data_IF_096671362078
#
_entry.id   IF_096671362078
#
_cell.length_a   1.000
_cell.length_b   1.000
_cell.length_c   1.000
_cell.angle_alpha   90.00
_cell.angle_beta   90.00
_cell.angle_gamma   90.00
#
_symmetry.space_group_name_H-M   'P 1'
#
loop_
_entity.id
_entity.type
_entity.pdbx_description
1 polymer ?
#
# COMPACT_ATOMS: atom_id res chain seq x y z
N UNK A 1 16.27 -14.98 -11.29
CA UNK A 1 15.97 -16.47 -11.21
C UNK A 1 17.61 -17.11 -10.17
N UNK A 2 18.61 -16.49 -10.38
CA UNK A 2 20.03 -17.08 -9.65
C UNK A 2 19.44 -16.91 -7.82
N UNK A 3 18.61 -16.28 -7.35
CA UNK A 3 18.28 -16.08 -5.52
C UNK A 3 17.51 -16.73 -5.24
N UNK A 4 16.76 -17.61 -5.85
CA UNK A 4 15.68 -18.59 -5.32
C UNK A 4 15.76 -19.68 -5.89
N UNK A 5 16.10 -20.32 -7.36
CA UNK A 5 16.28 -21.06 -8.21
C UNK A 5 15.09 -22.00 -7.88
N UNK A 6 13.68 -21.41 -7.69
CA UNK A 6 12.60 -22.00 -7.75
C UNK A 6 11.48 -21.36 -9.37
N UNK A 7 11.72 -22.27 -9.98
CA UNK A 7 11.09 -21.92 -11.32
C UNK A 7 9.34 -22.44 -10.96
N UNK A 8 8.69 -23.06 -10.31
CA UNK A 8 7.91 -23.62 -10.32
C UNK A 8 7.09 -22.52 -9.39
N UNK A 9 7.75 -21.72 -8.09
CA UNK A 9 6.99 -20.15 -7.67
C UNK A 9 7.31 -19.23 -8.53
N UNK A 10 8.17 -19.34 -9.79
CA UNK A 10 8.19 -18.29 -10.34
C UNK A 10 7.21 -18.12 -11.67
N UNK A 11 7.02 -19.25 -12.11
CA UNK A 11 5.67 -19.45 -13.00
C UNK A 11 4.32 -19.32 -11.96
N UNK A 12 4.10 -19.51 -11.11
CA UNK A 12 2.92 -19.46 -10.25
C UNK A 12 2.85 -17.62 -9.99
N UNK A 13 4.02 -16.86 -10.03
CA UNK A 13 4.01 -15.28 -9.66
C UNK A 13 3.37 -15.42 -11.37
N UNK A 14 4.41 -15.15 -12.15
CA UNK A 14 3.76 -15.10 -13.30
C UNK A 14 1.96 -15.33 -13.95
N UNK A 15 1.76 -16.49 -13.14
CA UNK A 15 0.33 -16.82 -13.73
C UNK A 15 -0.72 -16.32 -12.93
N UNK A 16 -0.26 -15.68 -11.58
CA UNK A 16 -1.05 -15.11 -10.72
C UNK A 16 -1.04 -13.25 -11.05
N UNK A 17 0.34 -12.58 -11.45
CA UNK A 17 0.28 -11.77 -12.29
C UNK A 17 -0.78 -11.31 -13.45
N UNK A 18 -0.63 -12.48 -14.59
CA UNK A 18 -1.61 -12.28 -15.38
C UNK A 18 -3.33 -12.61 -15.32
N UNK A 19 -3.02 -13.47 -14.26
CA UNK A 19 -4.75 -13.36 -14.01
C UNK A 19 -5.43 -11.68 -13.23
N UNK A 20 -4.46 -11.24 -12.54
CA UNK A 20 -4.80 -10.29 -11.74
C UNK A 20 -5.10 -9.23 -12.69
N UNK A 21 -4.10 -8.91 -14.31
CA UNK A 21 -4.44 -8.31 -14.74
C UNK A 21 -5.31 -7.85 -15.95
N UNK A 22 -5.68 -10.18 -15.84
CA UNK A 22 -7.10 -10.35 -16.84
C UNK A 22 -8.45 -9.70 -16.07
N UNK A 23 -8.26 -9.63 -14.57
CA UNK A 23 -10.00 -9.35 -13.95
C UNK A 23 -9.64 -8.19 -13.68
N UNK A 24 -8.34 -7.09 -13.93
CA UNK A 24 -8.85 -5.68 -13.34
C UNK A 24 -9.43 -5.06 -14.38
N UNK A 25 -10.19 -4.31 -13.78
CA UNK A 25 -11.87 -3.46 -14.41
C UNK A 25 -11.10 -2.77 -15.74
N UNK A 26 -12.07 -2.48 -16.85
CA UNK A 26 -11.13 -1.58 -18.16
C UNK A 26 -11.14 0.18 -17.92
N UNK A 27 -11.96 0.58 -16.55
CA UNK A 27 -11.28 1.88 -16.21
C UNK A 27 -10.61 2.19 -15.70
N UNK A 28 -9.37 1.08 -14.67
CA UNK A 28 -8.59 1.12 -14.56
C UNK A 28 -7.25 0.58 -15.22
N UNK A 29 -7.33 -0.26 -15.90
CA UNK A 29 -6.47 -0.24 -17.07
C UNK A 29 -6.39 0.92 -18.29
N UNK A 30 -7.34 1.62 -18.65
CA UNK A 30 -7.14 2.91 -18.97
C UNK A 30 -6.15 4.06 -18.12
N UNK A 31 -6.52 4.12 -16.99
CA UNK A 31 -5.57 4.96 -16.15
C UNK A 31 -4.37 4.51 -16.32
N UNK A 32 -4.33 2.86 -15.89
CA UNK A 32 -2.63 2.44 -16.20
C UNK A 32 -1.88 2.82 -17.19
N UNK A 33 -2.38 2.79 -18.06
CA UNK A 33 -2.44 3.04 -19.66
C UNK A 33 -2.18 4.83 -19.90
N UNK A 34 -2.94 5.74 -19.13
CA UNK A 34 -2.31 7.12 -18.87
C UNK A 34 -1.38 7.33 -17.89
N UNK A 35 -0.89 6.55 -17.45
CA UNK A 35 0.49 6.83 -16.18
C UNK A 35 1.18 5.97 -16.83
N UNK A 36 1.68 5.26 -17.34
CA UNK A 36 2.49 4.73 -18.28
C UNK A 36 3.36 5.62 -19.31
N UNK A 37 1.78 6.44 -20.04
CA UNK A 37 2.56 7.47 -20.88
C UNK A 37 2.88 8.88 -20.35
N UNK A 38 2.74 9.40 -18.96
CA UNK A 38 3.40 10.20 -17.72
C UNK A 38 3.47 9.92 -16.94
N UNK A 39 5.03 9.21 -17.09
CA UNK A 39 5.50 8.70 -15.50
C UNK A 39 5.68 9.09 -14.29
N UNK A 40 5.44 10.40 -14.56
CA UNK A 40 6.10 11.51 -13.55
C UNK A 40 4.53 12.21 -13.00
N UNK A 41 3.70 11.37 -13.12
CA UNK A 41 2.17 11.75 -13.03
C UNK A 41 2.11 12.25 -11.68
N UNK A 42 2.52 11.66 -10.35
CA UNK A 42 2.86 11.76 -9.06
C UNK A 42 3.51 13.05 -8.32
N UNK A 43 4.50 13.43 -9.34
CA UNK A 43 5.28 14.44 -9.38
C UNK A 43 5.00 16.39 -10.21
N UNK A 44 3.67 15.88 -10.40
CA UNK A 44 3.00 17.46 -11.01
C UNK A 44 2.42 18.37 -9.77
N UNK A 45 2.61 19.54 -10.09
CA UNK A 45 2.21 20.51 -9.33
C UNK A 45 0.73 20.32 -9.09
N UNK A 46 -0.41 19.68 -9.54
CA UNK A 46 -1.61 19.83 -9.24
C UNK A 46 -1.63 18.20 -8.67
N UNK A 47 -0.39 17.62 -8.32
CA UNK A 47 -0.88 16.49 -7.10
C UNK A 47 -0.50 17.03 -5.81
N UNK A 48 -1.76 17.06 -4.73
CA UNK A 48 -2.20 17.38 -3.20
C UNK A 48 -2.52 16.08 -2.68
N UNK A 49 -1.38 15.30 -1.61
CA UNK A 49 -1.73 14.15 -1.01
C UNK A 49 -1.61 15.01 0.43
N UNK A 50 -2.10 13.37 0.73
CA UNK A 50 -2.51 13.81 2.80
C UNK A 50 -2.19 11.89 3.38
N UNK A 51 -1.30 12.11 4.11
CA UNK A 51 -1.54 10.66 4.76
C UNK A 51 -1.91 10.92 6.37
N UNK A 52 -2.65 9.86 6.38
CA UNK A 52 -3.41 9.52 7.72
C UNK A 52 -3.54 8.47 8.32
N UNK A 53 -3.65 8.18 9.86
CA UNK A 53 -4.41 6.77 9.96
C UNK A 53 -6.09 6.62 10.21
N UNK A 54 -6.86 6.08 9.33
CA UNK A 54 -7.93 5.62 9.72
C UNK A 54 -8.57 6.02 10.63
N UNK A 55 -8.19 5.39 11.90
CA UNK A 55 -8.73 5.28 13.00
C UNK A 55 -8.60 6.91 13.77
N UNK A 56 -7.80 7.62 13.60
CA UNK A 56 -7.81 8.69 13.85
C UNK A 56 -8.19 9.88 13.56
N UNK A 57 -8.44 9.93 12.20
CA UNK A 57 -9.17 11.21 11.08
C UNK A 57 -10.67 10.41 11.19
N UNK A 58 -11.01 9.22 11.15
CA UNK A 58 -12.22 8.72 10.97
C UNK A 58 -13.30 7.78 11.79
N UNK A 59 -12.30 7.06 12.59
CA UNK A 59 -12.48 5.60 13.48
C UNK A 59 -12.44 4.93 12.72
N UNK A 60 -13.24 4.46 11.55
CA UNK A 60 -13.19 2.96 10.66
C UNK A 60 -13.02 3.78 8.85
N UNK A 61 -12.81 2.30 7.96
CA UNK A 61 -13.36 2.77 6.63
C UNK A 61 -14.61 3.26 5.84
N UNK A 62 -15.67 3.01 6.85
CA UNK A 62 -16.98 3.29 6.17
C UNK A 62 -17.21 4.54 6.17
N UNK A 63 -16.65 4.94 7.83
CA UNK A 63 -17.02 6.75 8.22
C UNK A 63 -15.82 7.26 7.46
N UNK A 64 -14.58 6.92 7.04
CA UNK A 64 -13.45 7.88 6.08
C UNK A 64 -14.22 7.76 4.61
N UNK A 65 -15.16 6.73 4.18
CA UNK A 65 -15.78 6.92 2.96
C UNK A 65 -16.48 8.46 2.67
N UNK A 66 -17.17 8.01 4.01
CA UNK A 66 -18.18 9.66 4.39
C UNK A 66 -17.47 11.20 4.24
N UNK A 67 -16.45 10.63 4.51
CA UNK A 67 -15.21 12.24 4.62
C UNK A 67 -14.90 12.16 2.99
N UNK A 68 -15.08 11.52 2.07
CA UNK A 68 -14.72 11.69 0.32
C UNK A 68 -15.09 13.37 0.06
N UNK A 69 -16.39 13.73 0.22
CA UNK A 69 -16.69 14.90 -0.32
C UNK A 69 -15.79 16.04 0.68
N UNK A 70 -15.63 15.80 1.93
CA UNK A 70 -14.42 16.76 2.30
C UNK A 70 -13.15 16.75 2.12
N UNK A 71 -12.78 15.90 1.37
CA UNK A 71 -11.31 15.45 1.25
C UNK A 71 -11.16 15.95 -0.46
N UNK A 72 -12.12 16.25 -0.92
CA UNK A 72 -12.24 16.70 -2.79
C UNK A 72 -12.36 18.29 -2.16
N UNK A 73 -12.94 18.63 -0.93
CA UNK A 73 -13.22 20.36 -1.07
C UNK A 73 -12.04 20.76 -0.45
N UNK A 74 -10.72 19.96 -0.38
CA UNK A 74 -9.53 20.10 0.13
C UNK A 74 -8.85 20.41 -1.16
N UNK A 75 -9.44 19.74 -2.52
CA UNK A 75 -8.79 19.51 -3.65
C UNK A 75 -7.41 18.10 -3.33
N UNK A 76 -7.96 17.36 -2.75
CA UNK A 76 -7.16 16.35 -2.33
C UNK A 76 -7.15 15.21 -3.99
N UNK A 77 -5.86 14.63 -4.00
CA UNK A 77 -5.77 13.82 -5.12
C UNK A 77 -4.82 12.42 -4.73
N UNK A 78 -3.93 12.55 -3.87
CA UNK A 78 -3.47 11.24 -3.19
C UNK A 78 -3.81 11.14 -1.98
N UNK A 79 -4.05 10.20 -1.64
CA UNK A 79 -4.90 9.63 -0.11
C UNK A 79 -3.74 8.24 0.37
N UNK A 80 -2.84 8.71 1.18
CA UNK A 80 -1.82 7.77 2.04
C UNK A 80 -2.55 7.22 3.24
N UNK A 81 -2.89 6.02 3.56
CA UNK A 81 -2.98 5.46 4.57
C UNK A 81 -2.10 4.64 5.52
N UNK A 82 -1.74 5.13 6.57
CA UNK A 82 -1.39 4.19 7.27
C UNK A 82 -1.73 2.97 7.24
N UNK A 83 -0.63 2.16 8.10
CA UNK A 83 -1.06 0.27 7.95
C UNK A 83 -2.58 -0.16 8.18
N UNK A 84 -2.94 -0.28 7.37
CA UNK A 84 -4.23 -1.12 7.90
C UNK A 84 -4.83 -2.71 7.95
N UNK A 85 -3.87 -3.69 7.67
CA UNK A 85 -3.78 -4.99 7.65
C UNK A 85 -4.32 -5.89 9.26
N UNK A 86 -4.78 -6.77 9.22
CA UNK A 86 -4.69 -7.32 10.71
C UNK A 86 -3.27 -7.60 11.49
N UNK A 87 -3.15 -6.88 12.33
CA UNK A 87 -2.05 -6.36 13.46
C UNK A 87 -2.17 -6.98 14.92
N UNK A 88 -1.40 -7.34 16.02
CA UNK A 88 -1.92 -7.51 17.32
C UNK A 88 -1.79 -6.47 17.93
N UNK A 89 -2.86 -6.76 18.71
CA UNK A 89 -3.30 -5.65 19.86
C UNK A 89 -2.82 -6.07 21.83
N UNK A 90 -2.14 -4.88 22.06
CA UNK A 90 -2.32 -3.55 21.86
C UNK A 90 -1.21 -3.46 21.33
N UNK A 91 -0.12 -4.21 21.35
CA UNK A 91 1.47 -4.07 20.90
C UNK A 91 1.94 -4.70 18.91
N UNK A 92 1.42 -3.43 18.32
CA UNK A 92 1.50 -3.86 16.88
C UNK A 92 2.18 -2.46 16.24
N UNK A 93 3.58 -2.05 17.12
CA UNK A 93 4.05 -0.81 16.52
C UNK A 93 3.70 0.13 15.32
N UNK A 94 2.63 0.68 15.89
CA UNK A 94 1.91 1.79 14.93
C UNK A 94 1.32 0.97 13.96
N UNK A 95 1.29 0.11 14.05
CA UNK A 95 0.55 -0.68 12.43
C UNK A 95 1.37 -1.48 11.60
N UNK A 96 2.26 -1.55 12.42
CA UNK A 96 3.56 -2.11 10.89
C UNK A 96 3.85 -3.89 11.78
N UNK A 97 3.50 -4.44 12.67
CA UNK A 97 3.68 -5.35 13.08
C UNK A 97 2.34 -6.71 12.31
N UNK A 98 2.49 -6.32 10.98
CA UNK A 98 0.91 -7.41 10.23
C UNK A 98 1.42 -8.75 10.55
N UNK A 99 -0.35 -9.21 11.21
CA UNK A 99 -0.25 -10.95 11.84
C UNK A 99 -0.28 -11.30 10.06
N UNK A 100 -1.83 -10.53 9.19
CA UNK A 100 -2.15 -11.28 8.09
C UNK A 100 -2.14 -10.07 6.78
N UNK A 101 -1.42 -10.93 6.07
CA UNK A 101 -1.04 -9.45 5.04
C UNK A 101 -2.74 -9.73 3.83
N UNK A 102 -3.59 -10.72 4.41
CA UNK A 102 -4.74 -11.12 3.60
C UNK A 102 -6.09 -10.12 3.58
N UNK A 103 -5.84 -9.62 5.48
CA UNK A 103 -6.94 -9.17 6.23
C UNK A 103 -7.02 -8.07 6.14
N UNK A 104 -7.77 -7.07 6.70
CA UNK A 104 -7.72 -5.77 7.05
C UNK A 104 -7.97 -6.14 8.95
N UNK A 105 -7.42 -4.98 9.35
CA UNK A 105 -7.59 -5.02 11.16
C UNK A 105 -9.02 -4.82 10.89
N UNK A 106 -9.52 -5.53 12.05
CA UNK A 106 -11.28 -5.73 12.33
C UNK A 106 -11.65 -4.61 13.13
N UNK A 107 -10.96 -4.30 13.78
CA UNK A 107 -10.89 -2.42 14.28
C UNK A 107 -11.17 -1.18 12.75
N UNK A 108 -10.94 -1.34 11.69
CA UNK A 108 -10.98 -0.51 10.76
C UNK A 108 -12.11 -0.84 9.81
N UNK A 109 -12.04 -2.18 9.65
CA UNK A 109 -13.20 -2.71 9.03
C UNK A 109 -13.23 -3.80 8.47
N UNK A 110 -13.08 -4.15 7.02
CA UNK A 110 -13.77 -5.67 6.34
C UNK A 110 -12.79 -5.60 5.29
N UNK A 111 -12.54 -6.28 4.31
CA UNK A 111 -11.51 -6.61 2.88
C UNK A 111 -12.84 -5.52 2.17
N UNK A 112 -14.10 -5.98 2.31
CA UNK A 112 -15.25 -5.23 1.35
C UNK A 112 -15.22 -3.58 1.43
N UNK A 113 -15.25 -3.13 2.63
CA UNK A 113 -15.07 -2.22 3.33
C UNK A 113 -13.83 -1.23 2.46
N UNK A 114 -12.61 -1.72 2.53
CA UNK A 114 -11.91 -1.18 2.01
C UNK A 114 -12.10 -1.11 0.68
N UNK A 115 -11.94 -1.94 -0.15
CA UNK A 115 -12.78 -2.18 -1.67
C UNK A 115 -13.59 -1.41 -1.89
N UNK A 116 -14.72 -0.99 -1.04
CA UNK A 116 -15.85 0.23 -1.78
C UNK A 116 -14.99 1.22 -1.12
N UNK A 117 -14.28 1.57 -0.42
CA UNK A 117 -13.64 2.84 -0.16
C UNK A 117 -13.32 2.99 -1.23
N UNK A 118 -11.76 2.10 -1.89
CA UNK A 118 -11.01 2.52 -2.98
C UNK A 118 -11.59 2.90 -4.57
N UNK A 119 -13.06 2.22 -4.44
CA UNK A 119 -13.96 2.37 -5.83
C UNK A 119 -14.52 3.41 -5.36
N UNK A 120 -15.00 3.78 -4.25
CA UNK A 120 -15.55 5.66 -4.43
C UNK A 120 -14.04 6.84 -4.36
N UNK A 121 -12.90 6.42 -3.78
CA UNK A 121 -12.45 7.51 -3.57
C UNK A 121 -11.96 7.62 -5.53
N UNK A 122 -11.55 6.49 -5.94
CA UNK A 122 -11.39 6.26 -7.19
C UNK A 122 -12.25 7.26 -8.61
N UNK A 123 -13.68 6.98 -8.07
CA UNK A 123 -14.47 8.10 -8.35
C UNK A 123 -14.63 9.51 -8.20
N UNK A 124 -13.71 9.43 -7.10
CA UNK A 124 -13.76 11.19 -6.94
C UNK A 124 -12.77 11.50 -7.26
N UNK A 125 -11.86 11.06 -7.88
CA UNK A 125 -10.41 11.09 -8.66
C UNK A 125 -9.06 11.47 -8.11
N UNK A 126 -9.65 10.42 -6.42
CA UNK A 126 -8.38 10.51 -5.32
C UNK A 126 -7.87 8.78 -5.26
N UNK A 127 -6.70 9.01 -5.67
CA UNK A 127 -5.75 7.80 -5.88
C UNK A 127 -5.32 7.18 -4.13
N UNK A 128 -5.61 5.83 -4.13
CA UNK A 128 -5.26 5.52 -2.69
C UNK A 128 -4.03 4.84 -2.85
N UNK A 129 -3.29 5.12 -1.79
CA UNK A 129 -2.04 4.52 -0.98
C UNK A 129 -2.03 3.73 0.10
N UNK A 130 -1.94 2.82 0.28
CA UNK A 130 -1.82 1.97 1.61
C UNK A 130 -0.34 1.54 2.03
N UNK A 131 0.49 2.28 3.20
CA UNK A 131 1.08 1.34 4.01
C UNK A 131 1.65 0.34 4.30
N UNK A 132 2.18 -0.62 3.68
CA UNK A 132 2.87 -1.71 4.33
C UNK A 132 4.30 -2.21 4.13
N UNK A 133 4.71 -3.06 5.26
CA UNK A 133 6.00 -3.85 5.28
C UNK A 133 6.12 -5.12 5.27
N UNK A 134 6.63 -5.49 4.23
CA UNK A 134 6.81 -6.79 3.90
C UNK A 134 7.62 -8.09 4.51
N UNK A 135 8.52 -7.58 5.21
CA UNK A 135 9.46 -8.12 5.79
C UNK A 135 9.07 -8.12 7.40
N UNK A 136 8.69 -9.47 7.81
CA UNK A 136 8.37 -10.44 9.21
C UNK A 136 9.99 -10.65 9.89
N UNK A 137 10.24 -9.49 10.98
CA UNK A 137 10.48 -10.00 12.03
C UNK A 137 9.34 -10.70 12.83
N UNK A 138 8.85 -11.60 12.39
CA UNK A 138 7.31 -11.79 13.54
C UNK A 138 8.16 -13.33 14.71
N UNK A 139 8.58 -12.71 15.90
CA UNK A 139 8.27 -13.93 16.79
C UNK A 139 6.96 -14.70 17.32
N UNK A 140 6.44 -14.23 16.13
CA UNK A 140 4.51 -15.22 16.50
C UNK A 140 5.11 -16.32 15.51
N UNK A 141 4.80 -17.82 15.65
CA UNK A 141 4.72 -18.98 14.64
C UNK A 141 3.68 -18.42 13.85
N UNK A 142 3.50 -18.57 12.23
CA UNK A 142 2.60 -18.04 11.70
C UNK A 142 1.43 -19.65 11.78
N UNK A 143 0.76 -18.15 11.95
CA UNK A 143 -1.52 -19.36 12.11
C UNK A 143 -1.26 -19.91 10.74
N UNK A 144 -1.28 -21.22 10.82
CA UNK A 144 -1.82 -22.54 9.69
C UNK A 144 -2.31 -21.97 8.80
N UNK A 145 -1.95 -21.23 7.37
CA UNK A 145 -2.98 -20.73 6.30
C UNK A 145 -3.89 -21.85 6.10
N UNK A 146 -4.95 -21.12 6.37
CA UNK A 146 -6.46 -21.95 5.64
C UNK A 146 -6.66 -21.55 4.29
N UNK A 147 -6.25 -22.26 3.80
CA UNK A 147 -6.00 -22.34 2.24
C UNK A 147 -7.69 -22.62 2.09
N UNK A 148 -8.16 -21.66 1.78
CA UNK A 148 -9.36 -21.26 1.52
C UNK A 148 -9.62 -19.94 0.53
N UNK A 149 -9.04 -19.60 -1.03
CA UNK A 149 -9.70 -19.25 -1.68
C UNK A 149 -10.37 -18.49 -1.78
N UNK A 150 -11.16 -17.40 -1.27
CA UNK A 150 -12.13 -16.66 -2.25
C UNK A 150 -11.63 -15.65 -2.84
N UNK A 151 -11.44 -15.25 -3.80
CA UNK A 151 -11.33 -14.45 -4.61
C UNK A 151 -12.26 -13.33 -4.51
N UNK A 152 -11.92 -12.62 -3.98
CA UNK A 152 -12.51 -11.13 -3.82
C UNK A 152 -12.66 -10.27 -5.25
N UNK A 153 -14.11 -10.21 -5.53
CA UNK A 153 -14.28 -9.62 -6.96
C UNK A 153 -13.69 -7.83 -6.84
N UNK A 154 -12.62 -7.30 -6.09
CA UNK A 154 -12.61 -6.16 -5.76
C UNK A 154 -11.37 -5.61 -6.71
N UNK A 155 -10.71 -6.78 -7.76
CA UNK A 155 -9.81 -6.49 -8.11
C UNK A 155 -8.31 -5.07 -7.24
N UNK A 156 -8.10 -5.79 -5.99
CA UNK A 156 -7.15 -4.79 -5.42
C UNK A 156 -5.82 -5.51 -5.45
N UNK A 157 -5.05 -5.04 -6.85
CA UNK A 157 -3.95 -5.65 -6.83
C UNK A 157 -2.62 -4.99 -5.58
N UNK A 158 -2.40 -5.37 -4.90
CA UNK A 158 -1.24 -4.46 -4.31
C UNK A 158 0.15 -4.51 -4.92
N UNK A 159 0.13 -3.58 -5.47
CA UNK A 159 1.44 -2.91 -6.06
C UNK A 159 2.42 -2.56 -4.81
N UNK A 160 3.57 -3.22 -4.46
CA UNK A 160 4.22 -2.65 -3.12
C UNK A 160 5.59 -1.99 -4.29
N UNK A 161 4.82 -0.95 -3.92
CA UNK A 161 5.79 0.16 -4.01
C UNK A 161 6.58 0.87 -2.92
N UNK A 162 8.07 -0.12 -2.65
CA UNK A 162 8.54 0.26 -1.85
C UNK A 162 9.20 1.70 -2.08
N UNK A 163 8.94 2.43 -1.15
CA UNK A 163 9.11 3.61 -0.55
C UNK A 163 10.72 3.36 0.40
N UNK A 164 11.83 3.44 -0.61
CA UNK A 164 13.02 3.73 -0.28
C UNK A 164 13.05 4.54 1.05
N UNK A 165 13.22 4.20 2.17
CA UNK A 165 12.87 5.17 3.39
C UNK A 165 14.77 5.96 3.34
N UNK A 166 14.89 7.35 3.32
CA UNK A 166 15.65 8.12 3.25
C UNK A 166 16.87 7.63 4.56
N UNK A 167 16.54 6.99 4.93
CA UNK A 167 18.03 6.55 6.42
C UNK A 167 19.61 6.09 5.51
N UNK A 168 19.20 5.63 4.34
CA UNK A 168 20.60 5.43 3.28
C UNK A 168 21.55 6.67 2.41
N UNK A 169 21.50 7.43 3.04
CA UNK A 169 21.41 9.12 2.40
C UNK A 169 22.63 9.65 3.44
N UNK A 170 22.82 9.22 4.71
CA UNK A 170 23.68 9.75 5.19
C UNK A 170 25.39 9.15 6.03
N UNK A 171 25.66 7.92 5.27
CA UNK A 171 26.79 7.39 5.51
C UNK A 171 27.76 7.84 4.66
N UNK A 172 27.56 8.39 3.09
CA UNK A 172 28.75 8.90 2.06
C UNK A 172 29.13 10.46 2.30
N UNK A 173 29.04 11.02 2.83
CA UNK A 173 29.46 12.58 3.62
C UNK A 173 29.86 12.60 4.77
N UNK A 174 31.42 11.94 4.75
CA UNK A 174 31.95 12.20 6.48
C UNK A 174 33.06 11.58 6.64
N UNK A 175 34.22 11.72 5.52
CA UNK A 175 35.53 11.95 5.24
C UNK A 175 36.33 12.69 4.55
N UNK A 176 36.31 13.78 4.90
CA UNK A 176 36.98 14.84 4.38
C UNK A 176 37.19 16.37 4.96
N UNK A 177 38.20 16.01 6.86
CA UNK A 177 38.62 17.41 6.81
C UNK A 177 40.22 16.92 7.47
N UNK A 178 40.99 17.15 6.84
CA UNK A 178 42.30 17.35 6.85
C UNK A 178 42.82 18.23 7.36
N UNK A 179 43.86 17.95 8.27
CA UNK A 179 44.62 18.29 9.27
C UNK A 179 45.70 19.44 8.50
N UNK A 180 45.59 20.46 9.04
CA UNK A 180 46.77 21.55 9.12
C UNK A 180 47.21 22.04 10.29
N UNK A 181 48.31 21.89 10.53
CA UNK A 181 48.59 22.35 11.70
C UNK A 181 50.17 23.65 10.85
N UNK A 182 49.44 24.81 11.90
CA UNK A 182 50.58 26.01 12.02
C UNK A 182 50.01 26.97 12.30
#
# INVERSE_FOLDING_TARGET
MSLYNNHAAFESLIDSMAEAYADRPADLKRLDKSREQDPDWYKRGDMFGMTMYTDLFAGDLKKLADKIPYLKEQKLTYLHLMPLLDMPHPNNDGGYADQDFDTVDPKLGTNEDLAALAKKLRRAGISLCIDSVSYRFSFFPPRARRSGRRRDESGLTFHQFGCQSAEERHEEYGHGAGSHQR
#
